data_IF_523280692708
#
_entry.id   IF_523280692708
#
_cell.length_a   1.000
_cell.length_b   1.000
_cell.length_c   1.000
_cell.angle_alpha   90.00
_cell.angle_beta   90.00
_cell.angle_gamma   90.00
#
_symmetry.space_group_name_H-M   'P 1'
#
loop_
_entity.id
_entity.type
_entity.pdbx_description
1 polymer ?
#
# COMPACT_ATOMS: atom_id res chain seq x y z
N UNK A 1 18.77 0.81 0.94
CA UNK A 1 17.95 0.57 0.32
C UNK A 1 17.16 -1.04 0.38
N UNK A 2 16.02 -0.85 0.46
CA UNK A 2 15.09 -2.38 0.34
C UNK A 2 15.40 -1.96 -0.92
N UNK A 3 15.61 -3.68 -1.27
CA UNK A 3 15.36 -4.87 -2.25
C UNK A 3 14.59 -5.20 -2.69
N UNK A 4 13.42 -4.50 -4.01
CA UNK A 4 11.91 -4.74 -4.23
C UNK A 4 12.18 -5.33 -5.17
N UNK A 5 13.54 -5.79 -5.86
CA UNK A 5 13.33 -6.91 -7.13
C UNK A 5 12.34 -8.08 -6.88
N UNK A 6 12.60 -8.72 -5.80
CA UNK A 6 11.68 -10.06 -5.92
C UNK A 6 10.58 -10.02 -4.99
N UNK A 7 9.86 -8.75 -5.07
CA UNK A 7 8.56 -8.81 -4.59
C UNK A 7 7.40 -8.91 -5.37
N UNK A 8 6.20 -10.44 -5.18
CA UNK A 8 5.71 -9.71 -6.26
C UNK A 8 4.89 -8.71 -6.44
N UNK A 9 4.62 -8.54 -8.00
CA UNK A 9 3.71 -7.01 -8.56
C UNK A 9 2.53 -7.37 -8.47
N UNK A 10 1.77 -6.96 -8.44
CA UNK A 10 0.12 -6.99 -8.24
C UNK A 10 -0.43 -5.76 -9.06
N UNK A 11 -0.79 -5.74 -10.38
CA UNK A 11 -1.50 -4.92 -10.87
C UNK A 11 -3.14 -4.59 -10.13
N UNK A 12 -3.24 -3.59 -9.59
CA UNK A 12 -4.69 -3.24 -9.02
C UNK A 12 -6.14 -3.40 -10.36
N UNK A 13 -6.43 -4.14 -10.48
CA UNK A 13 -7.81 -4.94 -11.22
C UNK A 13 -8.77 -5.24 -10.33
N UNK A 14 -10.12 -4.92 -10.56
CA UNK A 14 -11.12 -5.36 -10.18
C UNK A 14 -11.29 -6.72 -10.02
N UNK A 15 -10.94 -7.37 -8.89
CA UNK A 15 -11.09 -8.79 -9.01
C UNK A 15 -10.00 -9.29 -7.99
N UNK A 16 -9.25 -10.67 -8.96
CA UNK A 16 -8.04 -11.01 -8.85
C UNK A 16 -7.13 -10.30 -8.19
N UNK A 17 -6.67 -9.15 -8.55
CA UNK A 17 -5.44 -8.98 -7.79
C UNK A 17 -5.83 -8.83 -6.68
N UNK A 18 -6.60 -8.21 -6.05
CA UNK A 18 -6.98 -8.04 -4.79
C UNK A 18 -7.03 -9.51 -3.59
N UNK A 19 -7.64 -10.33 -4.07
CA UNK A 19 -7.89 -11.56 -3.76
C UNK A 19 -6.49 -12.25 -3.04
N UNK A 20 -5.51 -12.01 -4.33
CA UNK A 20 -3.80 -12.05 -4.30
C UNK A 20 -3.23 -11.44 -3.29
N UNK A 21 -3.44 -9.87 -2.82
CA UNK A 21 -3.18 -8.58 -2.42
C UNK A 21 -3.37 -9.69 -0.79
N UNK A 22 -4.51 -9.79 -0.19
CA UNK A 22 -4.85 -10.20 0.71
C UNK A 22 -4.61 -11.36 1.11
N UNK A 23 -4.25 -12.36 0.33
CA UNK A 23 -3.57 -13.49 0.41
C UNK A 23 -1.98 -13.45 1.07
N UNK A 24 -1.34 -12.67 0.32
CA UNK A 24 -0.20 -12.12 0.67
C UNK A 24 -0.17 -11.72 2.20
N UNK A 25 -0.59 -10.41 2.28
CA UNK A 25 -0.42 -9.48 3.51
C UNK A 25 -1.01 -10.72 4.69
N UNK A 26 -2.08 -11.09 4.26
CA UNK A 26 -2.65 -12.57 5.60
C UNK A 26 -1.47 -13.49 5.96
N UNK A 27 -0.35 -13.75 4.89
CA UNK A 27 0.56 -14.88 5.54
C UNK A 27 1.88 -13.76 5.80
N UNK A 28 1.53 -12.54 5.89
CA UNK A 28 3.50 -11.81 5.93
C UNK A 28 3.72 -11.55 5.23
N UNK A 29 3.24 -11.99 3.79
CA UNK A 29 4.27 -11.68 3.00
C UNK A 29 4.28 -10.48 2.43
N UNK A 30 5.56 -9.61 2.01
CA UNK A 30 5.60 -8.71 0.92
C UNK A 30 4.59 -8.83 -0.41
N UNK A 31 4.64 -7.33 -0.33
CA UNK A 31 3.73 -7.28 -2.15
C UNK A 31 3.63 -5.78 -2.22
N UNK A 32 4.12 -5.90 -4.04
CA UNK A 32 3.37 -4.77 -4.56
C UNK A 32 2.37 -4.21 -5.54
N UNK A 33 1.64 -3.31 -4.96
CA UNK A 33 0.26 -2.70 -5.56
C UNK A 33 0.35 -2.16 -6.26
N UNK A 34 0.88 -1.99 -7.88
CA UNK A 34 0.54 -1.12 -8.94
C UNK A 34 -1.07 -0.43 -9.16
N UNK A 35 -1.18 0.69 -9.15
CA UNK A 35 -2.42 1.49 -9.88
C UNK A 35 -2.20 2.26 -10.58
N UNK A 36 -3.47 2.33 -11.68
CA UNK A 36 -3.29 3.19 -12.67
C UNK A 36 -3.11 4.66 -12.62
N UNK A 37 -2.52 5.32 -13.67
CA UNK A 37 -2.17 6.94 -13.35
C UNK A 37 -3.63 7.79 -12.74
N UNK A 38 -4.90 7.36 -13.09
CA UNK A 38 -5.48 7.87 -12.24
C UNK A 38 -5.89 7.94 -10.96
N UNK A 39 -5.53 6.81 -10.76
CA UNK A 39 -5.78 6.46 -9.28
C UNK A 39 -4.63 7.96 -8.13
N UNK A 40 -5.82 8.16 -6.85
CA UNK A 40 -5.50 9.09 -6.17
C UNK A 40 -4.17 8.65 -4.97
N UNK A 41 -3.26 9.05 -5.05
CA UNK A 41 -2.16 8.08 -3.57
C UNK A 41 -1.92 9.58 -3.00
N UNK A 42 -2.25 10.91 -3.02
CA UNK A 42 -2.35 11.99 -2.00
C UNK A 42 -2.54 11.75 -0.89
N UNK A 43 -1.77 10.94 0.10
CA UNK A 43 -1.45 11.03 1.42
C UNK A 43 -1.22 12.06 2.29
N UNK A 44 -1.46 12.39 2.97
CA UNK A 44 -1.11 13.19 4.50
C UNK A 44 -0.18 12.27 5.48
N UNK A 45 1.46 12.43 4.81
CA UNK A 45 1.88 11.12 5.56
C UNK A 45 2.30 11.70 6.84
N UNK A 46 1.97 12.25 7.83
CA UNK A 46 1.75 12.79 9.15
C UNK A 46 0.68 12.08 9.79
N UNK A 47 -0.62 12.27 9.32
CA UNK A 47 -1.66 10.97 10.11
C UNK A 47 -1.23 9.84 9.68
N UNK A 48 -0.52 9.47 8.48
CA UNK A 48 -0.33 7.96 8.33
C UNK A 48 0.42 7.61 8.86
N UNK A 49 1.44 8.60 10.22
CA UNK A 49 2.47 8.25 10.65
C UNK A 49 3.71 7.98 10.15
N UNK A 50 4.15 8.04 8.65
CA UNK A 50 4.94 7.84 7.85
C UNK A 50 6.32 8.52 7.69
N UNK A 51 7.39 8.03 7.65
CA UNK A 51 9.17 8.73 7.77
C UNK A 51 9.24 9.25 6.54
N UNK A 52 9.92 9.87 6.32
CA UNK A 52 10.49 10.41 5.29
C UNK A 52 11.11 9.41 4.31
N UNK A 53 10.90 9.19 3.20
CA UNK A 53 11.76 8.31 2.34
C UNK A 53 12.73 8.89 1.73
N UNK A 54 13.40 8.62 0.44
CA UNK A 54 14.08 9.13 -0.48
C UNK A 54 14.12 10.04 -1.22
N UNK A 55 12.77 10.25 -1.25
CA UNK A 55 12.33 11.47 -2.66
C UNK A 55 11.03 12.26 -1.40
N UNK A 56 10.30 12.96 -2.02
CA UNK A 56 9.56 13.92 -1.57
C UNK A 56 8.07 13.19 -1.62
N UNK A 57 8.28 12.39 -2.37
CA UNK A 57 7.28 11.60 -3.28
C UNK A 57 7.32 10.28 -2.86
N UNK A 58 8.09 10.08 -1.70
CA UNK A 58 8.32 8.72 -1.60
C UNK A 58 8.33 8.40 0.21
N UNK A 59 6.92 8.16 0.65
CA UNK A 59 6.70 7.79 2.45
C UNK A 59 7.13 6.07 2.43
N UNK A 60 7.69 6.34 3.51
CA UNK A 60 8.12 4.58 4.24
C UNK A 60 8.04 4.38 5.68
N UNK A 61 7.72 3.03 5.98
CA UNK A 61 7.16 2.89 7.17
C UNK A 61 5.68 3.55 7.80
N UNK A 62 4.67 3.33 6.59
CA UNK A 62 3.57 4.01 7.44
C UNK A 62 2.43 3.21 7.84
N UNK A 63 1.32 3.68 8.59
CA UNK A 63 0.34 2.68 9.43
C UNK A 63 -0.17 2.12 8.34
N UNK A 64 -0.42 0.83 7.73
CA UNK A 64 -0.92 0.28 7.07
C UNK A 64 -2.34 0.70 7.08
N UNK A 65 -3.24 0.69 8.20
CA UNK A 65 -4.39 0.75 8.36
C UNK A 65 -4.94 2.39 8.00
N UNK A 66 -4.02 3.12 8.22
CA UNK A 66 -4.63 4.49 8.06
C UNK A 66 -4.39 4.98 6.64
N UNK A 67 -3.09 4.93 5.82
CA UNK A 67 -2.92 4.42 4.78
C UNK A 67 -3.87 4.59 3.85
N UNK A 68 -4.50 3.14 4.05
CA UNK A 68 -4.84 2.11 2.90
C UNK A 68 -6.54 2.24 3.51
N UNK A 69 -7.23 2.86 4.31
CA UNK A 69 -7.91 3.61 4.48
C UNK A 69 -8.56 5.00 3.89
N UNK A 70 -7.32 5.70 4.14
CA UNK A 70 -7.43 7.30 3.22
C UNK A 70 -7.64 7.13 1.81
N UNK A 71 -6.56 5.91 1.12
CA UNK A 71 -6.93 5.78 -0.15
C UNK A 71 -8.16 5.04 -0.46
N UNK A 72 -8.52 4.32 -0.07
CA UNK A 72 -9.94 4.36 0.14
C UNK A 72 -10.78 4.98 -0.07
N UNK A 73 -10.77 5.92 0.87
CA UNK A 73 -11.86 7.12 0.86
C UNK A 73 -11.33 8.37 -0.45
N UNK A 74 -10.43 8.05 -0.70
CA UNK A 74 -9.82 9.04 -2.00
C UNK A 74 -9.91 8.84 -3.40
N UNK A 75 -10.41 7.37 -3.55
CA UNK A 75 -10.74 6.42 -4.57
C UNK A 75 -12.26 5.61 -4.36
N UNK A 76 -13.09 5.73 -3.50
CA UNK A 76 -13.98 5.06 -3.59
C UNK A 76 -14.15 3.66 -3.36
N UNK A 77 -13.00 2.81 -2.71
CA UNK A 77 -12.87 1.63 -3.24
C UNK A 77 -12.52 0.84 -1.68
N UNK A 78 -13.70 0.63 -1.08
CA UNK A 78 -13.79 0.08 0.44
C UNK A 78 -13.04 -1.01 0.79
N UNK A 79 -12.56 -1.69 -0.59
CA UNK A 79 -11.93 -3.26 -0.30
C UNK A 79 -10.22 -2.69 -0.22
N UNK A 80 -9.46 -1.61 -0.27
CA UNK A 80 -8.61 -1.16 -0.16
C UNK A 80 -8.61 -0.74 1.64
N UNK A 81 -10.03 -0.16 2.26
CA UNK A 81 -9.83 -0.02 3.66
C UNK A 81 -10.25 -1.44 4.32
N UNK A 82 -10.27 -2.31 3.99
CA UNK A 82 -10.33 -4.34 4.16
C UNK A 82 -9.18 -4.56 4.09
N UNK A 83 -8.31 -4.10 3.15
CA UNK A 83 -6.85 -4.87 3.17
C UNK A 83 -6.17 -4.33 4.30
N UNK A 84 -6.25 -2.58 4.41
CA UNK A 84 -5.25 -2.17 5.66
C UNK A 84 -5.94 -2.46 6.98
N UNK A 85 -6.82 -3.08 7.07
CA UNK A 85 -7.39 -3.86 8.17
C UNK A 85 -6.64 -5.20 8.61
N UNK A 86 -6.59 -6.04 7.20
CA UNK A 86 -5.24 -7.41 7.42
C UNK A 86 -4.78 -6.85 7.36
N UNK A 87 -3.75 -5.64 6.97
CA UNK A 87 -2.20 -5.60 7.32
C UNK A 87 -1.82 -5.23 8.42
N UNK A 88 -2.82 -4.40 9.11
CA UNK A 88 -2.39 -4.12 10.56
C UNK A 88 -2.67 -5.23 11.06
N UNK A 89 -3.77 -6.18 11.05
CA UNK A 89 -3.73 -7.38 12.14
C UNK A 89 -2.67 -8.20 11.63
N UNK A 90 -2.14 -8.01 10.73
CA UNK A 90 -0.62 -8.82 9.97
C UNK A 90 0.78 -8.21 10.70
N UNK A 91 0.71 -7.02 11.47
CA UNK A 91 1.13 -6.17 11.65
C UNK A 91 2.31 -5.35 10.49
N UNK A 92 1.94 -5.16 9.70
CA UNK A 92 2.77 -5.02 8.17
C UNK A 92 2.56 -3.36 8.44
N UNK A 93 3.37 -2.78 7.47
CA UNK A 93 3.69 -1.39 7.17
C UNK A 93 3.32 -1.72 5.77
N UNK A 94 3.17 -0.18 5.31
CA UNK A 94 3.18 0.19 3.71
C UNK A 94 4.34 1.40 3.64
N UNK A 95 4.61 1.46 2.85
CA UNK A 95 5.51 2.60 1.50
C UNK A 95 4.84 2.96 0.39
N UNK A 96 4.87 3.99 0.64
CA UNK A 96 3.87 4.99 -0.42
C UNK A 96 4.79 5.89 -1.57
N UNK A 97 4.58 5.05 -3.00
CA UNK A 97 5.81 5.88 -3.92
C UNK A 97 4.46 6.18 -4.73
N UNK A 98 4.58 7.80 -4.73
CA UNK A 98 3.55 8.49 -5.52
C UNK A 98 3.83 8.55 -7.21
N UNK A 99 5.57 8.67 -7.15
CA UNK A 99 5.75 9.15 -8.68
C UNK A 99 6.16 7.66 -9.48
N UNK A 100 5.85 6.31 -8.95
CA UNK A 100 5.79 5.58 -8.86
C UNK A 100 4.52 4.22 -9.39
N UNK A 101 3.41 5.25 -9.13
CA UNK A 101 2.10 4.79 -8.97
C UNK A 101 2.06 3.00 -8.10
N UNK A 102 2.42 3.22 -7.13
CA UNK A 102 3.04 1.83 -6.09
C UNK A 102 2.76 2.20 -4.96
N UNK A 103 2.32 1.17 -3.78
CA UNK A 103 2.50 0.84 -2.66
C UNK A 103 3.39 -0.53 -2.45
N UNK A 104 4.05 -0.37 -1.24
CA UNK A 104 4.71 -1.83 -1.29
C UNK A 104 4.56 -1.91 0.37
N UNK A 105 3.81 -3.03 0.63
CA UNK A 105 3.19 -3.45 1.97
C UNK A 105 4.41 -4.70 2.17
N UNK A 106 4.78 -4.43 3.20
CA UNK A 106 5.78 -5.84 3.91
C UNK A 106 5.80 -5.45 5.54
N UNK A 107 6.71 -6.31 5.99
CA UNK A 107 6.73 -6.36 7.87
C UNK A 107 7.80 -5.40 8.09
#
# INVERSE_FOLDING_TARGET
>A
MRDYDNIPVLEWHDGAGLVHAMAQVKLAEPVIIRFPEDFNLDIDANSCGCKAGNSAVHHVDCHAHNVLRILAELNALPSLAKLGEIAHEAGQLVDVEEGAHRIIIHD
#
